data_IF_808238065092
#
_entry.id   IF_808238065092
#
_cell.length_a   1.000
_cell.length_b   1.000
_cell.length_c   1.000
_cell.angle_alpha   90.00
_cell.angle_beta   90.00
_cell.angle_gamma   90.00
#
_symmetry.space_group_name_H-M   'P 1'
#
loop_
_entity.id
_entity.type
_entity.pdbx_description
1 polymer ?
#
# COMPACT_ATOMS: atom_id res chain seq x y z
N UNK A 1 -15.06 22.14 -6.46
CA UNK A 1 -15.35 20.55 -6.69
C UNK A 1 -16.34 20.59 -5.76
N UNK A 2 -17.00 20.02 -7.18
CA UNK A 2 -18.85 19.26 -6.59
C UNK A 2 -19.16 18.55 -5.73
N UNK A 3 -19.73 18.43 -4.48
CA UNK A 3 -19.54 17.58 -3.44
C UNK A 3 -20.13 15.98 -4.25
N UNK A 4 -20.82 16.11 -5.36
CA UNK A 4 -21.06 14.86 -5.80
C UNK A 4 -20.31 14.06 -6.26
N UNK A 5 -18.76 14.63 -6.75
CA UNK A 5 -17.92 14.31 -7.51
C UNK A 5 -16.59 13.47 -6.39
N UNK A 6 -16.90 14.09 -4.87
CA UNK A 6 -16.01 13.38 -4.02
C UNK A 6 -16.76 12.43 -3.34
N UNK A 7 -18.09 12.29 -3.12
CA UNK A 7 -18.94 10.95 -2.63
C UNK A 7 -18.72 10.25 -3.99
N UNK A 8 -18.84 10.24 -5.12
CA UNK A 8 -18.35 9.39 -6.41
C UNK A 8 -17.29 8.68 -6.20
N UNK A 9 -16.33 9.43 -5.89
CA UNK A 9 -14.63 9.20 -5.66
C UNK A 9 -14.82 8.13 -4.50
N UNK A 10 -15.39 7.81 -3.71
CA UNK A 10 -15.17 7.53 -2.47
C UNK A 10 -15.76 6.23 -2.47
N UNK A 11 -17.20 6.25 -3.31
CA UNK A 11 -17.92 5.02 -3.38
C UNK A 11 -17.19 4.46 -4.68
N UNK A 12 -16.32 4.51 -5.43
CA UNK A 12 -15.39 3.71 -6.30
C UNK A 12 -14.39 3.10 -5.61
N UNK A 13 -13.69 3.79 -4.60
CA UNK A 13 -12.10 3.41 -3.92
C UNK A 13 -12.78 2.21 -2.86
N UNK A 14 -13.96 2.27 -2.11
CA UNK A 14 -14.83 1.62 -1.58
C UNK A 14 -14.88 0.05 -2.20
N UNK A 15 -15.22 -0.02 -3.17
CA UNK A 15 -16.02 -1.42 -4.15
C UNK A 15 -14.31 -1.63 -4.79
N UNK A 16 -13.39 -0.75 -4.86
CA UNK A 16 -11.84 -1.25 -5.17
C UNK A 16 -11.32 -2.14 -4.50
N UNK A 17 -11.41 -1.88 -2.99
CA UNK A 17 -11.00 -2.54 -2.09
C UNK A 17 -11.67 -3.64 -1.42
N UNK A 18 -12.62 -3.65 -1.28
CA UNK A 18 -13.72 -4.72 -1.01
C UNK A 18 -13.58 -6.39 -1.73
N UNK A 19 -13.52 -7.40 -1.01
CA UNK A 19 -13.11 -8.83 -1.61
C UNK A 19 -14.46 -8.45 -2.32
N UNK A 20 -14.47 -9.88 -3.54
CA UNK A 20 -15.58 -10.35 -4.48
C UNK A 20 -16.17 -11.58 -3.92
N UNK A 21 -17.52 -10.82 -3.78
CA UNK A 21 -18.58 -11.22 -2.95
C UNK A 21 -18.91 -10.98 -1.72
N UNK A 22 -18.17 -9.98 -0.80
CA UNK A 22 -18.64 -8.91 0.05
C UNK A 22 -19.74 -8.00 -0.57
N UNK A 23 -20.46 -7.73 0.34
CA UNK A 23 -21.32 -6.64 -0.20
C UNK A 23 -21.11 -5.26 0.81
N UNK A 24 -20.61 -4.40 -0.34
CA UNK A 24 -20.40 -3.06 0.54
C UNK A 24 -21.21 -2.58 1.40
N UNK A 25 -23.10 -2.77 0.79
CA UNK A 25 -23.75 -1.50 1.76
C UNK A 25 -24.41 -2.91 3.39
N UNK A 26 -23.51 -3.94 3.33
CA UNK A 26 -23.10 -4.40 4.29
C UNK A 26 -21.90 -3.92 5.43
N UNK A 27 -21.23 -4.08 4.79
CA UNK A 27 -20.05 -3.40 5.31
C UNK A 27 -19.67 -2.18 5.44
N UNK A 28 -20.65 -1.08 5.42
CA UNK A 28 -21.14 0.18 5.36
C UNK A 28 -21.99 0.32 6.63
N UNK A 29 -22.70 -0.95 7.15
CA UNK A 29 -23.32 -0.50 8.19
C UNK A 29 -22.61 -1.55 9.43
N UNK A 30 -21.69 -2.09 9.39
CA UNK A 30 -20.84 -2.52 10.51
C UNK A 30 -20.13 -1.80 10.46
N UNK A 31 -19.34 -0.21 9.69
CA UNK A 31 -18.75 0.63 9.82
C UNK A 31 -18.85 1.39 10.19
N UNK A 32 -20.05 2.09 9.92
CA UNK A 32 -20.85 3.12 10.20
C UNK A 32 -21.89 3.16 11.41
N UNK A 33 -22.31 1.88 11.75
CA UNK A 33 -23.33 1.63 13.00
C UNK A 33 -24.45 2.94 12.68
N UNK A 34 -24.86 2.42 11.02
CA UNK A 34 -26.25 3.34 10.63
C UNK A 34 -27.17 2.38 10.30
N UNK A 35 -28.43 2.08 10.30
CA UNK A 35 -29.64 1.24 9.12
C UNK A 35 -29.19 1.47 8.04
N UNK A 36 -29.46 0.09 7.19
CA UNK A 36 -29.84 -0.14 5.74
C UNK A 36 -30.55 1.11 5.20
N UNK A 37 -30.75 1.59 5.34
CA UNK A 37 -31.75 2.97 4.53
C UNK A 37 -30.91 4.13 4.20
N UNK A 38 -30.33 4.25 5.36
CA UNK A 38 -29.35 5.07 5.78
C UNK A 38 -27.89 4.98 4.47
N UNK A 39 -27.17 3.55 4.83
CA UNK A 39 -26.47 3.46 3.73
C UNK A 39 -26.84 3.72 2.27
N UNK A 40 -27.98 2.83 1.79
CA UNK A 40 -28.47 2.96 0.29
C UNK A 40 -28.63 4.38 -0.02
N UNK A 41 -28.83 5.25 0.83
CA UNK A 41 -29.32 6.83 0.37
C UNK A 41 -28.20 7.35 0.01
N UNK A 42 -27.11 7.05 0.73
CA UNK A 42 -25.59 7.51 0.61
C UNK A 42 -25.10 6.54 -0.81
N UNK A 43 -25.22 5.38 -0.95
CA UNK A 43 -24.57 4.57 -1.94
C UNK A 43 -25.38 5.61 -3.05
N UNK A 44 -26.61 5.99 -3.25
CA UNK A 44 -27.54 6.45 -4.34
C UNK A 44 -26.86 7.83 -5.09
N UNK A 45 -25.85 8.24 -3.94
CA UNK A 45 -25.70 9.86 -3.72
C UNK A 45 -26.78 10.76 -3.03
N UNK A 46 -27.97 10.29 -2.71
CA UNK A 46 -28.99 11.35 -2.41
C UNK A 46 -28.59 12.07 -1.07
N UNK A 47 -27.57 11.28 -0.04
CA UNK A 47 -27.27 11.81 0.65
C UNK A 47 -25.74 11.95 0.66
N UNK A 48 -24.74 13.10 1.02
CA UNK A 48 -23.39 12.79 0.80
C UNK A 48 -22.76 12.06 2.21
N UNK A 49 -21.78 11.55 2.30
CA UNK A 49 -21.18 10.78 3.43
C UNK A 49 -20.90 12.65 3.83
N UNK A 50 -20.57 12.35 5.45
CA UNK A 50 -20.00 13.58 6.02
C UNK A 50 -18.43 13.43 5.98
N UNK A 51 -17.68 14.45 6.54
CA UNK A 51 -16.51 13.79 6.55
C UNK A 51 -16.13 13.10 8.05
N UNK A 52 -16.59 12.93 8.73
CA UNK A 52 -16.39 12.11 9.89
C UNK A 52 -16.96 10.44 9.58
N UNK A 53 -17.35 10.51 8.34
CA UNK A 53 -18.01 9.04 7.88
C UNK A 53 -16.79 8.71 7.16
N UNK A 54 -16.95 9.78 6.19
CA UNK A 54 -15.44 9.62 5.22
C UNK A 54 -14.37 9.13 5.75
N UNK A 55 -13.80 9.95 7.14
CA UNK A 55 -12.65 9.59 7.93
C UNK A 55 -12.70 8.47 8.80
N UNK A 56 -13.78 7.55 9.52
CA UNK A 56 -13.98 6.49 10.16
C UNK A 56 -13.81 5.02 8.78
N UNK A 57 -14.58 5.26 7.58
CA UNK A 57 -14.17 4.47 6.25
C UNK A 57 -12.56 4.70 5.94
N UNK A 58 -11.79 5.52 5.65
CA UNK A 58 -10.87 5.50 5.35
C UNK A 58 -10.11 5.08 6.25
N UNK A 59 -10.09 5.15 7.60
CA UNK A 59 -9.13 4.14 8.67
C UNK A 59 -9.38 2.39 8.77
N UNK A 60 -10.82 2.46 8.16
CA UNK A 60 -11.10 0.76 8.09
C UNK A 60 -10.39 0.24 7.00
N UNK A 61 -10.66 1.15 6.05
CA UNK A 61 -10.34 0.48 4.68
C UNK A 61 -8.96 0.62 3.75
N UNK A 62 -7.89 1.42 5.14
CA UNK A 62 -6.87 1.62 4.20
C UNK A 62 -6.65 2.81 3.29
N UNK A 63 -7.45 3.62 2.94
CA UNK A 63 -7.48 4.35 1.95
C UNK A 63 -7.06 5.55 2.65
N UNK A 64 -6.54 6.62 1.54
CA UNK A 64 -6.30 8.20 1.90
C UNK A 64 -7.26 8.59 1.53
N UNK A 65 -7.90 9.57 2.73
CA UNK A 65 -8.47 10.90 1.76
C UNK A 65 -8.26 11.83 0.48
N UNK A 66 -6.55 12.07 0.68
CA UNK A 66 -6.16 12.80 0.01
C UNK A 66 -6.22 12.36 -1.57
N UNK A 67 -6.54 10.65 -1.52
CA UNK A 67 -6.49 10.22 -2.98
C UNK A 67 -8.06 10.31 -3.28
N UNK A 68 -9.00 10.81 -2.34
CA UNK A 68 -10.16 10.62 -2.40
C UNK A 68 -10.48 11.91 -3.38
N UNK A 69 -10.09 13.08 -2.61
CA UNK A 69 -10.22 14.39 -2.93
C UNK A 69 -9.32 14.92 -4.27
N UNK A 70 -8.73 13.85 -4.64
CA UNK A 70 -8.09 13.83 -6.50
C UNK A 70 -7.57 14.91 -6.45
N UNK A 71 -5.99 15.36 -5.86
CA UNK A 71 -5.34 16.07 -5.29
C UNK A 71 -4.40 15.97 -6.89
N UNK A 72 -4.90 16.53 -8.15
CA UNK A 72 -4.46 17.21 -9.22
C UNK A 72 -3.78 18.52 -9.02
N UNK A 73 -3.02 18.50 -8.16
CA UNK A 73 -1.94 19.73 -8.10
C UNK A 73 -1.06 18.86 -9.32
N UNK A 74 -0.49 19.39 -9.64
CA UNK A 74 0.60 18.93 -10.73
C UNK A 74 1.85 19.31 -10.79
N UNK A 75 2.17 19.36 -9.43
CA UNK A 75 3.26 19.19 -8.25
C UNK A 75 3.59 18.76 -7.17
N UNK A 76 2.33 18.01 -6.60
CA UNK A 76 2.36 17.24 -5.19
C UNK A 76 2.82 15.86 -5.71
N UNK A 77 3.90 14.80 -5.36
CA UNK A 77 4.42 13.91 -5.26
C UNK A 77 3.96 13.11 -3.85
N UNK A 78 2.62 12.13 -4.06
CA UNK A 78 2.13 10.78 -3.11
C UNK A 78 2.92 9.96 -2.86
N UNK A 79 3.81 10.12 -1.27
CA UNK A 79 4.26 9.05 -0.98
C UNK A 79 3.54 8.04 -0.13
N UNK A 80 3.41 6.52 -0.71
CA UNK A 80 2.71 6.04 -0.09
C UNK A 80 4.21 4.96 0.57
N UNK A 81 4.56 5.13 1.78
CA UNK A 81 5.66 4.71 2.47
C UNK A 81 5.16 3.53 3.30
N UNK A 82 5.49 2.42 2.22
CA UNK A 82 4.58 1.14 3.10
C UNK A 82 5.85 1.03 4.19
N UNK A 83 5.51 1.33 5.67
CA UNK A 83 6.29 1.37 6.59
C UNK A 83 5.75 0.19 7.16
N UNK A 84 6.09 -1.05 6.97
CA UNK A 84 6.30 -2.33 6.89
C UNK A 84 6.29 -2.35 8.56
N UNK A 85 5.32 -2.95 9.36
CA UNK A 85 5.96 -3.17 10.78
C UNK A 85 6.38 -4.77 10.91
N UNK A 86 7.86 -4.00 10.91
CA UNK A 86 8.90 -5.36 11.16
C UNK A 86 8.61 -6.02 12.60
N UNK A 87 7.82 -7.08 12.85
CA UNK A 87 7.85 -7.85 13.81
C UNK A 87 8.93 -9.18 13.91
N UNK A 88 9.30 -9.58 12.12
CA UNK A 88 10.15 -10.59 11.99
C UNK A 88 11.04 -9.82 10.80
N UNK A 89 11.67 -9.04 10.63
CA UNK A 89 13.06 -8.81 9.36
C UNK A 89 13.16 -10.16 8.21
N UNK A 90 13.28 -11.73 9.16
CA UNK A 90 13.80 -12.37 8.12
C UNK A 90 12.35 -12.65 7.17
N UNK A 91 11.16 -12.54 7.72
CA UNK A 91 9.92 -12.81 6.84
C UNK A 91 9.35 -11.38 6.40
N UNK A 92 9.52 -10.26 6.70
CA UNK A 92 9.40 -9.38 5.68
C UNK A 92 10.57 -9.26 4.33
N UNK A 93 11.62 -9.53 4.56
CA UNK A 93 12.83 -9.71 3.66
C UNK A 93 11.85 -10.66 2.88
N UNK A 94 11.35 -11.67 3.31
CA UNK A 94 11.08 -12.51 1.97
C UNK A 94 10.02 -12.04 1.49
N UNK A 95 8.78 -11.43 1.91
CA UNK A 95 7.60 -11.05 1.53
C UNK A 95 8.36 -10.11 0.41
N UNK A 96 9.55 -9.00 1.20
CA UNK A 96 9.50 -7.87 -0.03
C UNK A 96 10.51 -9.11 -1.29
N UNK A 97 11.23 -10.07 -1.35
CA UNK A 97 11.24 -10.73 -2.53
C UNK A 97 9.85 -11.16 -3.02
N UNK A 98 9.30 -11.91 -2.84
CA UNK A 98 8.49 -12.43 -3.39
C UNK A 98 7.59 -11.27 -4.10
N UNK A 99 7.14 -10.18 -3.51
CA UNK A 99 6.96 -9.24 -4.07
C UNK A 99 7.12 -8.58 -5.67
N UNK A 100 8.19 -8.62 -5.62
CA UNK A 100 9.39 -8.21 -6.64
C UNK A 100 9.41 -9.41 -7.90
N UNK A 101 9.03 -10.90 -7.30
CA UNK A 101 9.22 -12.06 -8.29
C UNK A 101 7.78 -11.60 -8.67
N UNK A 102 6.22 -11.23 -8.43
CA UNK A 102 5.50 -11.57 -9.08
C UNK A 102 5.39 -10.11 -9.69
N UNK A 103 6.23 -9.06 -9.51
CA UNK A 103 6.31 -7.90 -10.42
C UNK A 103 6.98 -8.65 -11.92
N UNK A 104 8.09 -9.18 -11.40
CA UNK A 104 8.96 -9.43 -12.76
C UNK A 104 8.46 -10.63 -13.70
N UNK A 105 7.86 -11.80 -12.61
CA UNK A 105 6.73 -12.92 -13.62
C UNK A 105 5.52 -11.81 -14.45
N UNK A 106 5.10 -10.77 -14.09
CA UNK A 106 4.06 -10.08 -14.74
C UNK A 106 4.69 -9.39 -16.27
N UNK A 107 5.82 -8.90 -15.72
CA UNK A 107 6.17 -8.67 -17.09
C UNK A 107 7.31 -9.22 -18.11
N UNK A 108 7.83 -10.42 -17.48
CA UNK A 108 8.45 -11.30 -18.38
C UNK A 108 7.82 -11.93 -19.67
N UNK A 109 6.61 -11.80 -19.73
CA UNK A 109 5.97 -11.88 -20.78
C UNK A 109 5.29 -10.99 -21.90
N UNK A 110 5.84 -9.79 -21.60
CA UNK A 110 5.74 -8.52 -21.82
C UNK A 110 6.99 -8.11 -22.84
N UNK A 111 6.95 -8.12 -24.45
CA UNK A 111 7.72 -7.47 -24.94
C UNK A 111 8.09 -6.09 -24.71
N UNK A 112 7.25 -4.98 -24.50
CA UNK A 112 7.38 -3.79 -24.88
C UNK A 112 7.68 -3.73 -22.85
N UNK A 113 8.15 -4.14 -21.85
CA UNK A 113 8.16 -3.74 -21.02
C UNK A 113 10.00 -3.72 -20.49
N UNK A 114 10.28 -2.16 -20.03
CA UNK A 114 11.44 -1.70 -20.05
C UNK A 114 11.22 -1.45 -17.86
N UNK A 115 12.64 -1.69 -17.77
CA UNK A 115 13.23 -1.20 -16.66
C UNK A 115 14.66 -0.29 -16.45
N UNK A 116 14.02 1.37 -16.26
CA UNK A 116 15.35 1.69 -15.92
C UNK A 116 15.74 2.20 -14.63
N UNK A 117 16.56 2.60 -14.07
CA UNK A 117 16.68 2.95 -12.85
C UNK A 117 17.99 3.97 -12.48
N UNK A 118 17.46 4.82 -11.95
CA UNK A 118 18.71 5.90 -11.42
C UNK A 118 18.65 5.70 -9.83
N UNK A 119 19.90 4.87 -9.73
CA UNK A 119 19.65 4.57 -7.75
C UNK A 119 21.30 5.11 -7.51
N UNK A 120 21.34 6.15 -6.12
CA UNK A 120 22.82 6.14 -5.69
C UNK A 120 23.35 4.61 -5.02
N UNK A 121 22.33 3.60 -5.07
CA UNK A 121 22.95 2.07 -4.74
C UNK A 121 22.92 0.89 -5.75
N UNK A 122 23.36 -0.05 -5.73
CA UNK A 122 23.44 -0.92 -6.27
C UNK A 122 22.01 -1.42 -6.94
N UNK A 123 21.17 -1.31 -7.94
CA UNK A 123 19.85 -2.00 -7.76
C UNK A 123 19.62 -3.96 -7.58
N UNK A 124 18.91 -4.14 -6.89
CA UNK A 124 18.40 -5.53 -6.43
C UNK A 124 18.73 -6.45 -7.62
N UNK A 125 17.79 -6.01 -8.82
CA UNK A 125 17.88 -6.94 -10.13
C UNK A 125 19.85 -7.19 -10.23
N UNK A 126 20.55 -6.63 -9.73
CA UNK A 126 22.18 -6.92 -10.44
C UNK A 126 22.60 -7.45 -8.90
N UNK A 127 22.03 -6.78 -7.95
CA UNK A 127 23.02 -7.51 -6.76
C UNK A 127 22.89 -9.28 -6.70
N UNK A 128 20.97 -9.28 -6.86
CA UNK A 128 21.06 -10.64 -6.36
C UNK A 128 21.48 -12.10 -7.25
N UNK A 129 22.00 -11.47 -8.68
CA UNK A 129 22.69 -12.42 -8.79
C UNK A 129 23.88 -13.21 -8.29
N UNK A 130 24.65 -12.52 -7.87
CA UNK A 130 25.62 -13.05 -7.09
C UNK A 130 25.42 -12.79 -5.25
N UNK A 131 26.12 -14.12 -4.97
CA UNK A 131 25.67 -14.85 -3.69
C UNK A 131 26.20 -14.09 -3.07
N UNK A 132 27.43 -13.83 -2.67
CA UNK A 132 27.95 -12.82 -1.79
C UNK A 132 27.53 -11.49 -1.78
N UNK A 133 26.79 -10.49 -2.99
CA UNK A 133 25.92 -9.36 -2.48
C UNK A 133 25.25 -9.61 -1.83
N UNK A 134 24.45 -10.72 -2.44
CA UNK A 134 22.84 -10.61 -1.95
C UNK A 134 23.58 -11.47 -0.24
N UNK A 135 24.03 -11.89 0.15
CA UNK A 135 24.01 -12.17 1.43
C UNK A 135 24.51 -11.09 2.43
N UNK A 136 25.11 -10.01 1.31
CA UNK A 136 25.88 -8.36 2.19
C UNK A 136 24.37 -7.91 2.25
N UNK A 137 23.83 -7.94 1.31
CA UNK A 137 22.02 -7.03 1.06
C UNK A 137 21.22 -7.80 2.50
N UNK A 138 21.19 -8.79 2.64
CA UNK A 138 20.44 -9.22 3.84
C UNK A 138 21.10 -9.03 5.38
N UNK A 139 22.41 -9.29 5.12
CA UNK A 139 23.06 -8.83 6.27
C UNK A 139 22.60 -7.61 6.55
N UNK A 140 22.72 -6.47 5.72
CA UNK A 140 22.61 -5.16 6.21
C UNK A 140 21.00 -4.82 6.66
N UNK A 141 20.39 -5.53 5.36
CA UNK A 141 18.74 -5.56 6.04
C UNK A 141 18.81 -5.96 7.48
N UNK A 142 19.05 -7.08 8.00
CA UNK A 142 19.07 -7.52 9.57
C UNK A 142 19.37 -6.59 10.55
N UNK A 143 21.18 -6.44 9.88
CA UNK A 143 21.23 -5.35 11.11
C UNK A 143 20.41 -4.14 10.89
N UNK A 144 20.08 -3.53 10.51
CA UNK A 144 19.23 -2.16 10.21
C UNK A 144 17.68 -2.82 10.99
N UNK A 145 17.36 -3.85 10.99
CA UNK A 145 15.97 -3.41 11.51
C UNK A 145 16.09 -4.77 12.64
N UNK A 146 17.70 -4.68 13.20
CA UNK A 146 17.73 -5.38 14.55
C UNK A 146 17.01 -6.65 15.49
N UNK A 147 17.84 -7.43 14.62
CA UNK A 147 17.82 -9.08 15.57
C UNK A 147 19.10 -9.55 15.35
N UNK A 148 20.31 -8.60 15.14
CA UNK A 148 21.56 -9.31 15.37
C UNK A 148 22.22 -8.88 16.09
N UNK A 149 22.96 -9.80 17.04
CA UNK A 149 23.90 -9.23 18.02
C UNK A 149 24.88 -9.35 17.37
N UNK A 150 25.18 -8.98 16.08
CA UNK A 150 26.80 -9.19 15.57
C UNK A 150 27.95 -8.02 15.61
N UNK A 151 27.74 -7.85 16.38
CA UNK A 151 28.52 -6.53 17.14
C UNK A 151 29.09 -7.23 17.97
N UNK A 152 30.64 -8.24 17.30
CA UNK A 152 31.23 -8.56 18.11
C UNK A 152 32.14 -6.88 18.15
N UNK A 153 32.36 -6.48 19.25
CA UNK A 153 33.46 -5.61 20.01
C UNK A 153 34.69 -6.19 19.48
N UNK A 154 35.27 -5.07 18.05
CA UNK A 154 36.55 -5.43 17.97
C UNK A 154 37.22 -4.74 19.63
N UNK A 155 37.97 -5.54 20.59
CA UNK A 155 39.03 -4.74 21.44
C UNK A 155 40.05 -4.54 21.08
N UNK A 156 40.47 -3.63 21.05
CA UNK A 156 42.07 -2.57 20.58
C UNK A 156 42.82 -3.84 21.19
#
# INVERSE_FOLDING_TARGET
>A
MNTDVLNTNLIEVMKNKIPDGVNLANTLMDILYIGKEAVYRRLRGEVPFTLNEASIISKKMGVSLDQIVGISYTNNAMFDLNLLHYSDPIKTYYTILDHYLEVFEALHDDPTSELSTASNMIPQTFYLQYENLSKFRLFKWMYQNEKVNCVKYFSE
#
